data_IF_792182400712
#
_entry.id   IF_792182400712
#
_cell.length_a   1.000
_cell.length_b   1.000
_cell.length_c   1.000
_cell.angle_alpha   90.00
_cell.angle_beta   90.00
_cell.angle_gamma   90.00
#
_symmetry.space_group_name_H-M   'P 1'
#
loop_
_entity.id
_entity.type
_entity.pdbx_description
1 polymer ?
#
# COMPACT_ATOMS: atom_id res chain seq x y z
N UNK A 1 19.01 9.28 -7.89
CA UNK A 1 16.90 8.85 -8.28
C UNK A 1 16.51 8.47 -8.90
N UNK A 2 16.41 6.96 -9.33
CA UNK A 2 15.81 6.21 -10.39
C UNK A 2 14.24 6.54 -11.03
N UNK A 3 14.12 7.35 -11.55
CA UNK A 3 12.85 7.42 -12.05
C UNK A 3 12.01 6.16 -12.78
N UNK A 4 10.81 6.13 -12.28
CA UNK A 4 10.19 4.73 -12.88
C UNK A 4 10.10 4.97 -14.35
N UNK A 5 10.37 3.79 -15.01
CA UNK A 5 9.96 3.69 -16.23
C UNK A 5 9.82 2.36 -16.87
N UNK A 6 8.97 2.28 -17.77
CA UNK A 6 8.16 0.77 -18.42
C UNK A 6 9.06 0.37 -19.55
N UNK A 7 10.03 1.41 -19.80
CA UNK A 7 11.00 0.48 -20.45
C UNK A 7 12.10 -0.59 -20.34
N UNK A 8 12.04 -0.81 -18.54
CA UNK A 8 12.75 -1.49 -18.21
C UNK A 8 12.26 -2.69 -17.40
N UNK A 9 11.51 -3.20 -17.71
CA UNK A 9 10.67 -4.57 -17.42
C UNK A 9 11.35 -5.68 -16.52
N UNK A 10 12.77 -5.92 -16.88
CA UNK A 10 13.46 -6.34 -15.95
C UNK A 10 14.72 -5.80 -14.94
N UNK A 11 14.29 -4.74 -14.51
CA UNK A 11 14.55 -4.28 -13.27
C UNK A 11 13.91 -4.31 -12.13
N UNK A 12 13.93 -5.64 -11.51
CA UNK A 12 13.07 -5.86 -10.88
C UNK A 12 13.26 -5.10 -9.08
N UNK A 13 14.03 -4.34 -8.61
CA UNK A 13 14.00 -3.51 -8.14
C UNK A 13 13.55 -2.43 -8.10
N UNK A 14 13.20 -1.79 -9.87
CA UNK A 14 12.07 -0.57 -9.76
C UNK A 14 10.62 -0.44 -9.90
N UNK A 15 10.27 -2.28 -9.89
CA UNK A 15 8.75 -2.41 -10.36
C UNK A 15 8.35 -3.19 -8.75
N UNK A 16 9.84 -3.66 -7.49
CA UNK A 16 8.61 -4.44 -6.40
C UNK A 16 9.12 -3.06 -5.24
N UNK A 17 8.25 -3.20 -4.37
CA UNK A 17 8.47 -2.18 -3.21
C UNK A 17 8.01 -3.14 -1.83
N UNK A 18 8.52 -4.34 -2.29
CA UNK A 18 8.94 -5.47 -0.80
C UNK A 18 10.39 -5.28 -0.68
N UNK A 19 9.81 -4.98 1.17
CA UNK A 19 11.16 -4.56 1.51
C UNK A 19 12.54 -5.79 1.71
N UNK A 20 12.31 -6.96 1.11
CA UNK A 20 13.11 -8.09 1.19
C UNK A 20 13.82 -7.66 -0.12
N UNK A 21 13.18 -7.13 -1.48
CA UNK A 21 13.86 -6.99 -2.51
C UNK A 21 15.13 -5.79 -2.55
N UNK A 22 14.34 -4.85 -1.76
CA UNK A 22 14.73 -3.15 -2.10
C UNK A 22 15.94 -3.12 -0.65
N UNK A 23 15.97 -4.13 0.40
CA UNK A 23 17.75 -4.20 0.73
C UNK A 23 18.80 -4.51 0.10
N UNK A 24 18.28 -5.28 -1.01
CA UNK A 24 19.89 -5.88 -1.70
C UNK A 24 19.82 -4.68 -2.41
N UNK A 25 19.24 -4.16 -2.58
CA UNK A 25 19.81 -2.76 -3.72
C UNK A 25 21.13 -1.75 -3.20
N UNK A 26 21.64 -2.10 -4.18
CA UNK A 26 23.12 -0.98 -4.09
C UNK A 26 23.03 0.45 -3.75
N UNK A 27 21.86 0.92 -3.51
CA UNK A 27 21.44 2.11 -3.55
C UNK A 27 20.67 2.36 -2.15
N UNK A 28 20.50 1.03 -1.81
CA UNK A 28 19.57 1.35 -0.35
C UNK A 28 20.25 2.42 0.69
N UNK A 29 19.60 3.34 1.19
CA UNK A 29 20.06 3.92 2.48
C UNK A 29 18.79 3.93 3.32
N UNK A 30 19.73 2.89 4.48
CA UNK A 30 18.49 3.14 5.96
C UNK A 30 17.74 4.23 6.46
N UNK A 31 18.92 5.02 6.31
CA UNK A 31 17.95 6.80 6.90
C UNK A 31 17.34 7.40 6.00
N UNK A 32 17.36 7.36 4.98
CA UNK A 32 16.07 7.63 3.65
C UNK A 32 15.24 7.18 4.04
N UNK A 33 14.64 6.34 4.69
CA UNK A 33 13.71 5.10 5.01
C UNK A 33 12.32 5.30 3.92
N UNK A 34 12.15 4.70 2.45
CA UNK A 34 10.78 4.59 1.68
C UNK A 34 9.48 3.80 2.39
N UNK A 35 9.55 3.72 3.61
CA UNK A 35 8.96 4.16 4.64
C UNK A 35 7.87 4.99 5.34
N UNK A 36 6.64 5.28 5.07
CA UNK A 36 6.15 6.71 5.56
C UNK A 36 4.82 5.50 6.78
N UNK A 37 4.99 6.63 7.60
CA UNK A 37 3.93 6.02 8.20
C UNK A 37 2.24 6.52 8.16
N UNK A 38 1.63 5.75 8.41
CA UNK A 38 -0.48 6.33 7.50
C UNK A 38 -0.61 7.92 7.56
N UNK A 39 -0.22 8.16 8.61
CA UNK A 39 -0.66 9.65 9.21
C UNK A 39 0.20 10.29 8.30
N UNK A 40 1.41 10.41 8.37
CA UNK A 40 2.33 11.17 7.27
C UNK A 40 1.38 10.75 6.00
N UNK A 41 2.01 9.72 5.33
CA UNK A 41 1.20 9.26 3.87
C UNK A 41 -0.11 10.30 3.65
N UNK A 42 -1.08 10.41 4.65
CA UNK A 42 -2.20 11.01 4.83
C UNK A 42 -1.99 12.62 4.54
N UNK A 43 -1.28 13.03 5.27
CA UNK A 43 -0.89 14.30 5.19
C UNK A 43 -0.29 14.80 4.12
N UNK A 44 0.51 14.20 3.56
CA UNK A 44 1.33 14.83 2.39
C UNK A 44 0.80 14.11 0.76
N UNK A 45 -0.79 13.27 1.19
CA UNK A 45 -1.68 13.39 0.23
C UNK A 45 -2.40 14.67 -0.02
N UNK A 46 -3.00 14.55 1.25
CA UNK A 46 -3.90 16.01 1.52
C UNK A 46 -3.38 17.48 0.88
N UNK A 47 -2.15 17.53 1.49
CA UNK A 47 -1.77 18.54 0.88
C UNK A 47 -1.60 18.78 -0.91
N UNK A 48 -1.00 17.76 -1.18
CA UNK A 48 -1.31 17.61 -2.47
C UNK A 48 -2.19 17.23 -3.68
N UNK A 49 -3.14 17.17 -3.24
CA UNK A 49 -4.29 16.46 -3.76
C UNK A 49 -5.74 16.80 -3.26
N UNK A 50 -5.90 17.41 -1.63
CA UNK A 50 -6.95 18.15 -1.32
C UNK A 50 -7.44 17.36 -0.63
N UNK A 51 -8.22 17.41 0.68
CA UNK A 51 -8.79 16.91 1.09
C UNK A 51 -9.88 15.89 0.91
N UNK A 52 -10.82 16.77 0.09
CA UNK A 52 -11.99 15.64 -0.16
C UNK A 52 -11.63 14.58 -1.04
N UNK A 53 -10.86 14.25 -2.38
CA UNK A 53 -9.94 13.17 -3.36
C UNK A 53 -9.22 12.13 -1.51
N UNK A 54 -8.67 12.36 -0.79
CA UNK A 54 -8.10 11.61 0.68
C UNK A 54 -9.00 11.24 0.82
N UNK A 55 -9.87 11.72 1.35
CA UNK A 55 -11.16 11.19 2.59
C UNK A 55 -11.66 9.92 1.23
N UNK A 56 -11.73 10.03 -0.01
CA UNK A 56 -12.48 9.56 -0.68
C UNK A 56 -11.61 8.21 -1.06
N UNK A 57 -10.76 8.52 -1.17
CA UNK A 57 -9.09 7.43 -1.15
C UNK A 57 -9.63 6.53 0.06
N UNK A 58 -9.28 6.88 1.08
CA UNK A 58 -9.38 6.27 2.36
C UNK A 58 -10.56 5.31 2.61
N UNK A 59 -11.80 6.26 2.00
CA UNK A 59 -12.83 4.89 2.22
C UNK A 59 -12.97 3.84 1.15
N UNK A 60 -12.72 4.24 0.23
CA UNK A 60 -12.62 3.17 -1.21
C UNK A 60 -11.18 2.19 -0.60
N UNK A 61 -10.26 2.28 0.57
CA UNK A 61 -9.28 1.26 1.20
C UNK A 61 -10.09 0.82 2.20
N UNK A 62 -11.05 1.14 2.93
CA UNK A 62 -11.62 0.44 3.65
C UNK A 62 -12.42 -0.25 3.10
N UNK A 63 -13.55 0.30 1.96
CA UNK A 63 -14.61 -0.71 0.96
C UNK A 63 -13.62 -1.67 0.95
N UNK A 64 -12.31 -1.90 0.63
CA UNK A 64 -11.34 -2.98 -0.22
C UNK A 64 -11.79 -4.05 1.20
N UNK A 65 -10.85 -3.51 2.45
CA UNK A 65 -11.07 -4.42 4.01
C UNK A 65 -12.41 -5.15 3.95
N UNK A 66 -13.23 -4.20 3.79
CA UNK A 66 -14.36 -4.94 4.32
C UNK A 66 -15.18 -6.07 3.02
N UNK A 67 -14.95 -5.39 2.01
CA UNK A 67 -15.51 -6.63 1.14
C UNK A 67 -14.86 -7.64 0.81
N UNK A 68 -13.17 -7.52 0.76
CA UNK A 68 -12.58 -8.37 0.71
C UNK A 68 -12.49 -10.11 2.24
N UNK A 69 -12.88 -8.96 3.61
CA UNK A 69 -13.31 -10.05 4.40
C UNK A 69 -15.06 -10.53 4.44
N UNK A 70 -15.73 -10.20 3.67
CA UNK A 70 -17.62 -10.24 4.06
C UNK A 70 -17.33 -11.15 3.17
N UNK A 71 -16.57 -11.46 1.61
CA UNK A 71 -16.46 -12.58 1.04
C UNK A 71 -16.25 -13.84 1.20
N UNK A 72 -15.40 -14.22 2.10
CA UNK A 72 -14.55 -15.51 2.73
C UNK A 72 -15.03 -15.69 3.89
N UNK A 73 -16.11 -14.76 4.57
CA UNK A 73 -16.60 -14.55 6.05
C UNK A 73 -17.18 -16.40 5.94
N UNK A 74 -17.97 -16.60 5.43
CA UNK A 74 -18.76 -18.17 5.46
C UNK A 74 -17.31 -18.75 5.16
N UNK A 75 -16.43 -19.05 5.09
CA UNK A 75 -14.72 -20.27 5.02
C UNK A 75 -14.16 -19.79 6.42
N UNK A 76 -13.87 -18.78 6.59
CA UNK A 76 -13.37 -18.19 7.93
C UNK A 76 -14.36 -18.79 9.16
N UNK A 77 -13.20 -19.90 9.86
CA UNK A 77 -13.93 -20.37 11.33
C UNK A 77 -13.37 -19.23 12.18
N UNK A 78 -15.04 -18.65 12.82
CA UNK A 78 -15.26 -17.73 13.52
C UNK A 78 -15.13 -18.29 14.74
N UNK A 79 -13.81 -18.49 15.75
CA UNK A 79 -13.86 -19.06 17.39
C UNK A 79 -13.77 -17.60 17.46
N UNK A 80 -14.62 -17.29 18.97
CA UNK A 80 -14.91 -16.36 19.72
C UNK A 80 -13.72 -16.46 20.87
N UNK A 81 -12.45 -16.84 20.57
CA UNK A 81 -11.42 -17.52 21.57
C UNK A 81 -10.10 -16.62 20.18
N UNK A 82 -10.23 -16.49 18.94
CA UNK A 82 -9.48 -17.10 17.97
C UNK A 82 -9.70 -15.46 17.57
N UNK A 83 -8.44 -14.58 17.25
CA UNK A 83 -8.14 -13.11 16.36
C UNK A 83 -7.33 -13.52 15.25
N UNK A 84 -7.44 -12.63 14.19
CA UNK A 84 -6.39 -12.91 13.51
C UNK A 84 -5.61 -11.81 13.32
N UNK A 85 -4.83 -11.12 12.42
CA UNK A 85 -4.46 -10.11 11.86
C UNK A 85 -3.82 -10.44 10.92
N UNK A 86 -4.61 -9.13 9.46
CA UNK A 86 -4.18 -9.65 8.24
C UNK A 86 -3.60 -8.11 7.53
N UNK A 87 -2.26 -8.39 7.05
CA UNK A 87 -1.92 -7.26 6.58
C UNK A 87 -2.12 -6.77 5.17
N UNK A 88 -2.68 -5.62 4.63
CA UNK A 88 -3.42 -5.75 3.46
C UNK A 88 -2.31 -5.15 2.64
N UNK A 89 -1.74 -5.59 1.29
CA UNK A 89 -0.96 -4.63 0.48
C UNK A 89 -2.23 -4.12 -0.28
N UNK A 90 -1.83 -2.87 -0.45
CA UNK A 90 -2.75 -1.83 -1.19
C UNK A 90 -1.70 -0.78 -2.45
N UNK A 91 -2.44 -1.02 -3.79
CA UNK A 91 -1.60 -0.36 -4.80
C UNK A 91 -2.54 1.12 -5.01
N UNK A 92 -1.22 2.33 -5.07
CA UNK A 92 -2.52 3.63 -5.77
C UNK A 92 -2.31 3.31 -6.97
N UNK A 93 -3.27 3.69 -8.06
CA UNK A 93 -2.88 4.28 -9.52
C UNK A 93 -2.46 5.83 -9.68
N UNK A 94 -2.66 6.14 -10.80
CA UNK A 94 -2.26 7.40 -11.06
C UNK A 94 -3.01 8.50 -10.61
N UNK A 95 -4.04 7.74 -10.51
CA UNK A 95 -5.90 8.74 -10.23
C UNK A 95 -5.73 8.55 -9.28
N UNK A 96 -5.12 8.21 -8.22
CA UNK A 96 -5.38 7.88 -6.29
C UNK A 96 -7.02 7.03 -6.55
N UNK A 97 -6.67 5.84 -7.32
CA UNK A 97 -7.50 4.73 -6.71
C UNK A 97 -6.67 4.09 -6.43
N UNK A 98 -7.35 2.83 -5.56
CA UNK A 98 -6.78 2.07 -4.54
C UNK A 98 -6.83 0.70 -5.24
N UNK A 99 -5.93 -0.19 -5.32
CA UNK A 99 -6.24 -1.34 -5.79
C UNK A 99 -5.60 -2.80 -4.64
#
# INVERSE_FOLDING_TARGET
STRFSLSTINDKYMHLTNVSVQKTAPDYNPEKGCKWQMQQLRRYLTAKHGREVVETLFKEMDNIFVRSLQSVHKVIINDKHCFELYGYDILLDQNLKPW
#
